data_IF_626267111593
#
_entry.id   IF_626267111593
#
_cell.length_a   1.000
_cell.length_b   1.000
_cell.length_c   1.000
_cell.angle_alpha   90.00
_cell.angle_beta   90.00
_cell.angle_gamma   90.00
#
_symmetry.space_group_name_H-M   'P 1'
#
loop_
_entity.id
_entity.type
_entity.pdbx_description
1 polymer ?
#
# COMPACT_ATOMS: atom_id res chain seq x y z
N UNK A 1 21.84 1.47 -6.54
CA UNK A 1 21.06 1.10 -5.51
C UNK A 1 20.13 1.78 -6.14
N UNK A 2 18.29 1.59 -7.33
CA UNK A 2 17.65 2.62 -7.77
C UNK A 2 17.42 2.94 -7.35
N UNK A 3 16.97 4.46 -7.59
CA UNK A 3 16.26 5.86 -6.74
C UNK A 3 15.19 6.29 -7.33
N UNK A 4 14.34 6.73 -7.00
CA UNK A 4 12.95 7.22 -7.23
C UNK A 4 13.95 9.17 -7.77
N UNK A 5 12.97 9.65 -9.10
CA UNK A 5 13.92 10.92 -8.99
C UNK A 5 13.41 11.96 -8.18
N UNK A 6 14.05 13.00 -7.92
CA UNK A 6 13.85 13.90 -6.58
C UNK A 6 12.23 14.19 -6.78
N UNK A 7 11.56 14.86 -7.95
CA UNK A 7 10.33 15.37 -7.88
C UNK A 7 9.54 14.37 -7.69
N UNK A 8 9.44 13.17 -7.90
CA UNK A 8 8.53 11.79 -7.31
C UNK A 8 9.02 11.37 -5.54
N UNK A 9 9.89 11.99 -5.54
CA UNK A 9 10.54 11.73 -3.68
C UNK A 9 9.82 13.37 -3.56
N UNK A 10 9.72 13.96 -3.62
CA UNK A 10 8.98 15.29 -3.22
C UNK A 10 7.64 15.48 -3.35
N UNK A 11 6.68 14.68 -4.19
CA UNK A 11 5.66 14.44 -4.28
C UNK A 11 4.99 13.65 -3.11
N UNK A 12 5.84 12.02 -3.19
CA UNK A 12 5.72 11.27 -1.94
C UNK A 12 6.02 11.66 -0.57
N UNK A 13 6.67 12.93 -0.56
CA UNK A 13 6.89 13.09 0.69
C UNK A 13 6.09 14.26 1.20
N UNK A 14 5.81 14.80 0.07
CA UNK A 14 4.48 15.75 0.68
C UNK A 14 3.31 15.18 1.06
N UNK A 15 2.66 14.45 0.19
CA UNK A 15 1.41 13.71 0.57
C UNK A 15 1.81 12.89 2.30
N UNK A 16 2.79 11.98 2.29
CA UNK A 16 2.57 11.55 4.02
C UNK A 16 2.85 12.65 5.16
N UNK A 17 3.72 13.97 4.52
CA UNK A 17 3.60 14.82 5.43
C UNK A 17 2.12 15.69 6.22
N UNK A 18 1.22 15.14 4.59
CA UNK A 18 -0.39 16.35 4.75
C UNK A 18 -0.84 15.16 5.50
N UNK A 19 -0.80 13.63 5.13
CA UNK A 19 -1.53 12.46 5.87
C UNK A 19 -0.64 12.55 7.19
N UNK A 20 0.05 12.95 8.42
CA UNK A 20 0.29 13.01 9.28
C UNK A 20 0.31 14.35 9.84
N UNK A 21 -0.31 15.66 9.37
CA UNK A 21 -0.43 16.49 9.41
C UNK A 21 0.85 17.23 9.81
N UNK A 22 2.16 16.97 9.31
CA UNK A 22 3.25 17.87 9.56
C UNK A 22 3.90 18.36 8.45
N UNK A 23 4.96 19.08 8.59
CA UNK A 23 5.78 19.73 7.29
C UNK A 23 6.61 18.48 7.02
N UNK A 24 7.26 18.70 5.27
CA UNK A 24 7.93 17.77 4.68
C UNK A 24 9.39 17.39 5.44
N UNK A 25 9.69 18.57 6.33
CA UNK A 25 11.29 18.52 6.70
C UNK A 25 10.86 17.60 7.98
N UNK A 26 9.90 17.42 8.76
CA UNK A 26 9.83 16.31 9.51
C UNK A 26 10.10 15.09 9.59
N UNK A 27 9.56 14.50 8.20
CA UNK A 27 10.07 12.90 7.37
C UNK A 27 11.28 12.79 7.53
N UNK A 28 12.17 13.98 7.46
CA UNK A 28 13.76 13.93 7.61
C UNK A 28 14.54 13.97 8.53
N UNK A 29 14.14 13.93 9.60
CA UNK A 29 14.64 13.66 11.06
C UNK A 29 14.57 12.53 11.44
N UNK A 30 15.54 11.83 12.54
CA UNK A 30 15.76 10.73 12.95
C UNK A 30 14.85 10.99 14.34
N UNK A 31 14.77 9.54 14.82
CA UNK A 31 14.17 9.67 16.08
C UNK A 31 12.08 9.60 15.59
N UNK A 32 11.32 9.78 17.36
CA UNK A 32 10.34 9.46 17.24
C UNK A 32 9.35 10.57 17.48
N UNK A 33 8.32 10.78 16.47
CA UNK A 33 7.27 11.62 16.73
C UNK A 33 6.12 10.92 17.25
N UNK A 34 5.24 11.76 18.12
CA UNK A 34 3.69 11.61 18.27
C UNK A 34 2.79 12.25 17.94
N UNK A 35 2.03 11.90 16.86
CA UNK A 35 0.99 13.07 16.40
C UNK A 35 -0.38 12.46 16.60
N UNK A 36 -1.33 13.63 16.64
CA UNK A 36 -2.55 13.00 16.77
C UNK A 36 -2.79 12.59 14.84
N UNK A 37 -4.35 11.76 14.41
CA UNK A 37 -4.38 11.71 13.20
C UNK A 37 -5.01 12.83 12.38
N UNK A 38 -4.43 12.77 11.81
CA UNK A 38 -4.98 13.53 10.07
C UNK A 38 -5.75 13.28 8.80
N UNK A 39 -5.11 12.00 8.73
CA UNK A 39 -5.40 11.03 7.68
C UNK A 39 -6.47 9.77 8.18
N UNK A 40 -6.42 9.69 9.31
CA UNK A 40 -6.74 8.93 10.08
C UNK A 40 -7.88 9.03 11.34
N UNK A 41 -8.70 9.55 10.72
CA UNK A 41 -9.65 10.17 11.19
C UNK A 41 -10.36 9.57 12.49
N UNK A 42 -11.16 8.50 11.95
CA UNK A 42 -12.21 7.67 12.94
C UNK A 42 -11.41 6.54 12.73
N UNK A 43 -10.36 5.94 13.05
CA UNK A 43 -9.03 5.31 12.80
C UNK A 43 -9.02 4.65 14.34
N UNK A 44 -9.70 3.78 15.37
CA UNK A 44 -9.68 3.49 16.39
C UNK A 44 -8.63 2.61 16.75
N UNK A 45 -7.14 3.45 16.84
CA UNK A 45 -6.28 2.85 16.82
C UNK A 45 -4.90 3.61 16.76
N UNK A 46 -3.81 2.98 16.50
CA UNK A 46 -2.68 3.59 16.28
C UNK A 46 -2.21 2.93 14.89
N UNK A 47 -1.57 3.97 14.55
CA UNK A 47 -0.44 3.76 12.86
C UNK A 47 0.61 4.08 13.29
N UNK A 48 1.41 3.17 13.49
CA UNK A 48 3.12 3.52 13.24
C UNK A 48 3.36 3.21 11.99
N UNK A 49 4.54 4.27 11.25
CA UNK A 49 5.04 4.24 9.89
C UNK A 49 6.84 4.60 10.65
N UNK A 50 7.25 3.99 9.64
CA UNK A 50 8.82 3.98 9.90
C UNK A 50 9.48 4.24 8.70
N UNK A 51 10.28 4.92 8.59
CA UNK A 51 11.11 5.41 7.36
C UNK A 51 13.04 5.75 7.67
N UNK A 52 13.43 4.57 7.90
CA UNK A 52 14.71 4.58 8.22
C UNK A 52 14.73 4.83 9.64
N UNK A 53 15.73 6.14 10.05
CA UNK A 53 15.97 6.28 11.03
C UNK A 53 14.58 7.38 12.20
N UNK A 54 13.22 7.64 11.53
CA UNK A 54 11.99 7.90 12.03
C UNK A 54 11.52 7.05 11.81
N UNK A 55 10.68 7.33 13.12
CA UNK A 55 9.22 6.54 13.85
C UNK A 55 8.10 7.39 14.23
N UNK A 56 7.16 7.62 13.39
CA UNK A 56 6.18 8.50 13.61
C UNK A 56 4.96 7.97 13.95
N UNK A 57 4.04 8.07 15.15
CA UNK A 57 2.97 7.41 15.54
C UNK A 57 1.78 8.07 16.00
N UNK A 58 1.08 7.99 14.80
CA UNK A 58 -0.34 8.59 14.13
C UNK A 58 -1.66 8.34 15.67
N UNK A 59 -2.18 8.72 16.49
CA UNK A 59 -2.95 8.09 17.91
C UNK A 59 -3.96 8.55 17.50
N UNK A 60 -5.01 8.83 17.89
CA UNK A 60 -6.27 9.79 18.01
C UNK A 60 -6.27 10.85 19.15
N UNK A 61 -6.49 11.87 18.56
CA UNK A 61 -6.35 13.29 19.55
C UNK A 61 -6.02 13.17 21.21
N UNK A 62 -7.38 12.40 21.30
CA UNK A 62 -7.37 11.89 22.69
C UNK A 62 -6.46 11.48 23.54
N UNK A 63 -5.75 10.89 22.69
CA UNK A 63 -4.69 9.80 23.31
C UNK A 63 -3.27 10.64 23.21
N UNK A 64 -3.33 11.32 22.85
CA UNK A 64 -1.98 11.99 21.95
C UNK A 64 -1.04 12.40 23.22
N UNK A 65 -1.46 13.22 23.92
CA UNK A 65 -0.67 13.44 25.37
C UNK A 65 -0.16 12.49 26.48
N UNK A 66 -0.86 11.12 26.25
CA UNK A 66 -0.56 10.06 26.98
C UNK A 66 0.99 9.76 26.25
N UNK A 67 0.82 8.98 24.70
CA UNK A 67 1.90 8.83 24.20
C UNK A 67 2.77 9.31 23.89
N UNK A 68 2.61 10.77 24.12
CA UNK A 68 3.94 11.95 24.08
C UNK A 68 4.94 11.68 25.11
N UNK A 69 4.42 11.52 26.09
CA UNK A 69 5.20 11.10 27.37
C UNK A 69 5.63 9.59 27.90
N UNK A 70 4.71 8.93 27.43
CA UNK A 70 5.04 7.48 27.30
C UNK A 70 6.39 6.69 26.12
N UNK A 71 7.37 6.24 27.04
CA UNK A 71 8.37 5.49 25.83
C UNK A 71 8.50 4.32 25.43
N UNK A 72 7.17 3.73 26.27
CA UNK A 72 7.23 2.10 26.26
C UNK A 72 6.63 1.36 24.30
N UNK A 73 5.59 2.09 24.24
CA UNK A 73 5.41 1.68 22.59
C UNK A 73 6.68 2.01 21.27
N UNK A 74 7.26 0.76 21.34
CA UNK A 74 8.03 0.86 19.57
C UNK A 74 7.60 0.55 18.61
N UNK A 75 8.50 0.34 17.42
CA UNK A 75 8.36 -0.38 16.39
C UNK A 75 8.58 -1.80 16.71
N UNK A 76 9.54 -2.60 17.77
CA UNK A 76 9.72 -3.63 18.32
C UNK A 76 8.59 -4.13 19.28
N UNK A 77 8.11 -3.40 19.64
CA UNK A 77 6.94 -3.85 20.58
C UNK A 77 6.15 -2.29 20.01
N UNK A 78 4.81 -2.36 19.33
CA UNK A 78 3.96 -1.67 18.90
C UNK A 78 2.56 -1.68 20.34
N UNK A 79 2.69 -2.61 21.10
CA UNK A 79 1.85 -3.25 21.86
C UNK A 79 2.29 -3.07 23.34
N UNK A 80 3.53 -2.50 23.73
CA UNK A 80 4.42 -1.99 24.89
C UNK A 80 3.45 -0.63 25.49
N UNK A 81 3.12 -0.66 26.25
CA UNK A 81 2.12 0.33 27.51
C UNK A 81 0.63 0.45 26.80
N UNK A 82 0.34 -0.37 26.18
CA UNK A 82 -1.31 -0.24 25.56
C UNK A 82 -2.34 -0.08 26.82
N UNK A 83 -3.08 0.78 26.79
CA UNK A 83 -3.88 1.07 27.93
C UNK A 83 -5.18 0.01 27.71
N UNK A 84 -5.51 0.35 25.99
CA UNK A 84 -6.63 -0.41 26.03
C UNK A 84 -6.09 -2.02 25.56
N UNK A 85 -6.91 -3.41 25.10
CA UNK A 85 -6.73 -4.42 24.67
C UNK A 85 -6.65 -4.50 23.24
N UNK A 86 -5.78 -4.81 22.60
CA UNK A 86 -5.52 -4.86 20.96
C UNK A 86 -7.00 -5.40 19.96
N UNK A 87 -7.39 -5.09 19.76
CA UNK A 87 -8.37 -6.01 18.48
C UNK A 87 -7.78 -6.59 17.78
N UNK A 88 -6.82 -5.59 16.82
CA UNK A 88 -6.24 -6.35 15.92
C UNK A 88 -4.95 -5.53 15.36
N UNK A 89 -3.65 -6.34 15.32
CA UNK A 89 -2.79 -5.71 14.84
C UNK A 89 -2.19 -5.86 13.23
N UNK A 90 -2.17 -5.26 12.34
CA UNK A 90 -2.20 -5.32 11.03
C UNK A 90 -0.37 -4.69 10.82
N UNK A 91 0.30 -5.85 10.24
CA UNK A 91 1.50 -5.32 9.66
C UNK A 91 2.87 -6.38 10.80
N UNK A 92 4.13 -5.65 10.28
CA UNK A 92 4.41 -4.76 9.49
C UNK A 92 4.28 -4.82 8.03
N UNK A 93 4.06 -4.13 7.13
CA UNK A 93 3.28 -3.52 5.98
C UNK A 93 4.50 -2.97 5.06
N UNK A 94 4.94 -3.55 4.11
CA UNK A 94 6.42 -2.66 3.57
C UNK A 94 4.99 -1.82 2.23
N UNK A 95 5.81 -0.68 2.14
CA UNK A 95 5.36 0.41 1.27
C UNK A 95 6.65 0.50 0.64
N UNK A 96 6.43 0.58 -1.12
CA UNK A 96 7.12 0.60 -1.88
C UNK A 96 6.63 1.97 -2.92
N UNK A 97 7.39 1.86 -3.81
CA UNK A 97 6.94 3.22 -4.94
C UNK A 97 8.00 2.71 -5.80
N UNK A 98 7.16 3.08 -7.57
CA UNK A 98 7.67 3.32 -8.34
C UNK A 98 8.12 4.76 -9.07
N UNK A 99 8.66 5.13 -10.08
CA UNK A 99 8.41 5.97 -11.12
C UNK A 99 9.43 5.44 -12.38
N UNK A 100 9.02 6.62 -13.16
CA UNK A 100 9.98 6.05 -14.73
C UNK A 100 11.00 5.46 -15.02
N UNK A 101 12.30 6.14 -13.94
CA UNK A 101 13.65 5.77 -13.67
C UNK A 101 13.71 4.38 -12.99
N UNK A 102 12.43 3.75 -12.14
CA UNK A 102 12.96 2.76 -11.81
C UNK A 102 12.31 1.10 -12.25
N UNK A 103 11.42 1.76 -12.73
CA UNK A 103 10.01 0.51 -13.33
C UNK A 103 11.19 0.01 -13.93
N UNK A 104 10.72 -1.50 -13.81
CA UNK A 104 11.60 -2.60 -14.93
C UNK A 104 10.37 -3.18 -15.80
N UNK A 105 10.60 -3.05 -16.94
CA UNK A 105 9.57 -3.51 -17.20
C UNK A 105 10.01 -5.39 -17.90
N UNK A 106 8.74 -5.92 -18.58
CA UNK A 106 8.86 -7.38 -18.09
C UNK A 106 8.85 -7.74 -19.69
N UNK A 107 10.16 -8.47 -20.59
CA UNK A 107 10.32 -8.59 -22.17
C UNK A 107 8.76 -9.50 -22.69
N UNK A 108 7.96 -9.86 -21.86
CA UNK A 108 6.65 -10.32 -21.84
C UNK A 108 5.82 -10.14 -21.23
N UNK A 109 4.54 -9.56 -21.55
CA UNK A 109 3.83 -9.12 -20.66
C UNK A 109 2.24 -9.32 -22.06
N UNK A 110 1.35 -10.40 -21.29
CA UNK A 110 0.20 -10.71 -21.81
C UNK A 110 -0.49 -9.67 -21.06
N UNK A 111 -0.54 -8.92 -19.76
CA UNK A 111 -1.45 -8.28 -19.59
C UNK A 111 -1.78 -7.31 -20.04
N UNK A 112 -2.89 -6.67 -20.14
CA UNK A 112 -4.07 -5.94 -20.61
C UNK A 112 -4.84 -4.71 -19.96
N UNK A 113 -5.20 -3.73 -20.25
CA UNK A 113 -6.17 -2.81 -20.21
C UNK A 113 -7.67 -3.42 -19.79
N UNK A 114 -8.65 -3.42 -19.31
CA UNK A 114 -9.57 -4.12 -19.35
C UNK A 114 -10.63 -3.13 -19.93
N UNK A 115 -11.93 -3.77 -21.16
CA UNK A 115 -12.80 -3.28 -21.69
C UNK A 115 -14.10 -3.23 -20.99
N UNK A 116 -15.17 -2.91 -21.58
CA UNK A 116 -16.33 -2.85 -21.06
C UNK A 116 -16.65 -4.63 -21.27
N UNK A 117 -16.13 -5.02 -22.27
CA UNK A 117 -16.20 -6.56 -22.95
C UNK A 117 -16.29 -7.60 -21.59
N UNK A 118 -15.20 -6.85 -20.52
CA UNK A 118 -14.76 -8.05 -19.74
C UNK A 118 -15.22 -7.78 -18.40
N UNK A 119 -16.55 -7.29 -18.47
CA UNK A 119 -17.32 -7.26 -17.04
C UNK A 119 -17.57 -8.52 -16.75
N UNK A 120 -18.17 -9.63 -17.50
CA UNK A 120 -18.65 -11.07 -16.97
C UNK A 120 -17.49 -11.52 -16.49
N UNK A 121 -16.52 -11.56 -17.19
CA UNK A 121 -15.14 -12.18 -16.83
C UNK A 121 -14.22 -11.68 -15.48
N UNK A 122 -14.99 -10.40 -15.50
CA UNK A 122 -14.17 -9.49 -13.75
C UNK A 122 -15.38 -10.52 -12.96
N UNK A 123 -16.85 -10.20 -12.80
CA UNK A 123 -17.59 -11.01 -11.96
C UNK A 123 -17.33 -11.87 -11.63
N UNK A 124 -16.76 -13.11 -12.86
CA UNK A 124 -16.34 -14.95 -12.66
C UNK A 124 -15.37 -15.00 -11.37
N UNK A 125 -14.48 -13.83 -11.54
CA UNK A 125 -13.01 -13.51 -10.97
C UNK A 125 -13.39 -13.36 -9.87
N UNK A 126 -13.85 -12.30 -9.46
CA UNK A 126 -14.42 -11.64 -7.90
C UNK A 126 -14.84 -12.80 -7.55
N UNK A 127 -15.84 -13.36 -8.31
CA UNK A 127 -16.96 -14.76 -7.50
C UNK A 127 -16.14 -15.93 -7.38
N UNK A 128 -14.53 -16.07 -7.47
CA UNK A 128 -14.02 -17.17 -7.34
C UNK A 128 -12.71 -16.63 -6.02
N UNK A 129 -12.65 -15.18 -5.96
CA UNK A 129 -11.52 -14.62 -4.75
C UNK A 129 -12.77 -14.96 -3.50
N UNK A 130 -12.24 -15.32 -2.13
CA UNK A 130 -12.56 -14.92 -1.31
C UNK A 130 -12.64 -13.84 -0.52
N UNK A 131 -13.78 -13.48 0.25
CA UNK A 131 -13.89 -12.08 1.04
C UNK A 131 -12.87 -11.25 1.51
N UNK A 132 -11.71 -12.08 1.84
CA UNK A 132 -11.10 -11.54 2.46
C UNK A 132 -9.39 -11.10 1.69
N UNK A 133 -9.31 -12.64 0.82
CA UNK A 133 -8.38 -11.52 -0.48
C UNK A 133 -8.87 -11.02 -1.62
N UNK A 134 -10.52 -10.45 -1.58
CA UNK A 134 -10.80 -9.59 -2.54
C UNK A 134 -10.99 -8.03 -1.39
N UNK A 135 -11.00 -8.16 -0.37
CA UNK A 135 -11.01 -6.73 0.26
C UNK A 135 -9.20 -6.52 0.28
N UNK A 136 -8.30 -7.23 0.41
CA UNK A 136 -6.95 -6.51 0.64
C UNK A 136 -6.27 -6.39 -1.16
N UNK A 137 -7.11 -7.36 -2.52
CA UNK A 137 -6.26 -7.16 -3.58
C UNK A 137 -7.14 -6.55 -4.98
N UNK A 138 -8.25 -6.85 -4.31
CA UNK A 138 -9.16 -6.58 -5.32
C UNK A 138 -9.88 -5.26 -5.71
N UNK A 139 -10.22 -5.27 -6.62
CA UNK A 139 -10.89 -3.45 -7.30
C UNK A 139 -12.31 -3.75 -8.07
N UNK A 140 -13.04 -2.85 -7.30
CA UNK A 140 -14.17 -2.30 -7.99
C UNK A 140 -14.10 -2.35 -9.46
N UNK A 141 -14.95 -2.26 -10.38
CA UNK A 141 -15.38 -2.39 -11.73
C UNK A 141 -14.75 -0.62 -11.96
N UNK A 142 -13.85 -0.42 -12.83
CA UNK A 142 -13.84 0.62 -13.36
C UNK A 142 -12.23 0.47 -14.42
N UNK A 143 -12.71 -0.31 -15.60
CA UNK A 143 -12.32 -0.17 -16.59
C UNK A 143 -10.85 0.12 -17.22
N UNK A 144 -11.07 1.85 -16.87
CA UNK A 144 -9.95 2.50 -17.18
C UNK A 144 -8.75 2.41 -16.50
N UNK A 145 -8.93 1.93 -15.37
CA UNK A 145 -7.99 2.02 -14.09
C UNK A 145 -7.80 0.21 -13.65
N UNK A 146 -7.96 -0.73 -14.18
CA UNK A 146 -7.96 -1.96 -14.48
C UNK A 146 -7.45 -2.98 -15.77
N UNK A 147 -6.31 -3.74 -15.20
CA UNK A 147 -5.38 -4.24 -16.17
C UNK A 147 -5.63 -5.94 -15.94
N UNK A 148 -6.00 -6.51 -16.83
CA UNK A 148 -6.12 -7.96 -16.50
C UNK A 148 -5.14 -9.14 -17.09
N UNK A 149 -4.88 -10.11 -16.49
CA UNK A 149 -3.92 -11.11 -17.62
C UNK A 149 -5.35 -12.02 -17.63
N UNK A 150 -5.28 -12.75 -18.67
CA UNK A 150 -6.14 -13.75 -19.61
C UNK A 150 -5.49 -15.30 -19.57
N UNK A 151 -6.27 -16.49 -19.57
CA UNK A 151 -5.77 -17.78 -19.68
C UNK A 151 -6.92 -18.74 -20.20
N UNK A 152 -7.23 -18.93 -21.59
CA UNK A 152 -8.26 -19.84 -21.91
C UNK A 152 -9.73 -18.75 -22.14
N UNK A 153 -9.49 -17.56 -22.07
CA UNK A 153 -10.73 -16.70 -22.07
C UNK A 153 -11.13 -16.54 -20.63
N UNK A 154 -10.50 -16.68 -19.91
CA UNK A 154 -10.71 -16.78 -18.38
C UNK A 154 -9.56 -15.68 -17.55
N UNK A 155 -10.22 -14.48 -16.85
CA UNK A 155 -9.63 -13.63 -15.94
C UNK A 155 -8.53 -14.47 -15.16
N UNK A 156 -7.49 -14.47 -14.81
CA UNK A 156 -6.34 -15.18 -14.08
C UNK A 156 -5.66 -14.32 -12.18
N UNK A 157 -5.51 -12.96 -13.07
CA UNK A 157 -5.31 -11.66 -12.55
C UNK A 157 -5.47 -10.68 -12.49
N UNK A 158 -5.64 -9.81 -11.79
CA UNK A 158 -6.94 -8.50 -11.80
C UNK A 158 -5.40 -7.39 -10.83
N UNK A 159 -4.87 -6.31 -11.50
CA UNK A 159 -4.92 -5.05 -10.69
C UNK A 159 -5.38 -4.22 -11.17
N UNK A 160 -5.76 -2.99 -10.43
CA UNK A 160 -6.16 -1.89 -10.34
C UNK A 160 -5.60 -0.52 -9.37
N UNK A 161 -6.04 0.40 -9.38
CA UNK A 161 -5.70 1.46 -8.44
C UNK A 161 -6.57 2.41 -8.30
N UNK A 162 -6.09 2.98 -6.85
CA UNK A 162 -7.27 4.16 -6.31
C UNK A 162 -5.78 5.65 -6.88
N UNK A 163 -6.43 6.48 -6.65
CA UNK A 163 -5.51 7.88 -6.99
C UNK A 163 -5.80 8.48 -5.46
N UNK A 164 -4.09 7.97 -4.65
CA UNK A 164 -4.15 8.98 -3.11
C UNK A 164 -3.35 10.37 -3.46
N UNK A 165 -3.79 11.55 -2.56
CA UNK A 165 -3.09 13.00 -2.80
C UNK A 165 -3.40 13.74 -4.18
N UNK A 166 -4.26 13.04 -5.18
CA UNK A 166 -4.06 13.42 -6.99
C UNK A 166 -3.03 13.17 -7.49
N UNK A 167 -2.04 12.23 -6.91
CA UNK A 167 -0.81 12.07 -7.58
C UNK A 167 -0.17 10.47 -7.50
N UNK A 168 -0.84 9.56 -6.43
CA UNK A 168 -0.35 8.48 -6.06
C UNK A 168 -1.42 7.27 -6.86
N UNK A 169 -0.95 6.29 -7.84
CA UNK A 169 -1.59 5.68 -7.78
C UNK A 169 -1.24 4.11 -6.83
N UNK A 170 -2.27 3.98 -6.00
CA UNK A 170 -2.38 2.73 -5.22
C UNK A 170 -2.87 2.08 -5.56
N UNK A 171 -1.79 0.63 -5.86
CA UNK A 171 -2.06 -0.38 -7.04
C UNK A 171 -2.82 -1.85 -5.94
N UNK A 172 -3.76 -1.91 -5.95
CA UNK A 172 -4.42 -3.59 -5.28
C UNK A 172 -4.12 -4.58 -6.64
N UNK A 173 -3.73 -5.90 -6.27
CA UNK A 173 -3.77 -6.86 -6.99
C UNK A 173 -4.22 -8.08 -6.49
N UNK A 174 -4.72 -8.81 -7.46
CA UNK A 174 -4.99 -10.30 -6.69
C UNK A 174 -4.88 -11.54 -8.36
N UNK A 175 -4.81 -12.94 -7.76
CA UNK A 175 -4.03 -13.41 -8.73
C UNK A 175 -5.58 -14.80 -8.46
N UNK A 176 -6.02 -15.46 -9.00
CA UNK A 176 -6.95 -16.09 -9.15
C UNK A 176 -6.09 -17.19 -7.96
N UNK A 177 -6.82 -17.98 -7.11
CA UNK A 177 -6.31 -18.91 -6.45
C UNK A 177 -5.82 -20.05 -6.78
N UNK A 178 -6.44 -20.50 -8.17
CA UNK A 178 -5.51 -21.81 -8.40
C UNK A 178 -4.91 -21.39 -9.76
N UNK A 179 -4.35 -19.94 -9.80
CA UNK A 179 -3.29 -19.39 -10.57
C UNK A 179 -1.97 -19.35 -10.24
N UNK A 180 -1.93 -18.86 -9.00
CA UNK A 180 -1.01 -18.73 -8.21
C UNK A 180 0.71 -19.25 -8.70
N UNK A 181 1.65 -18.32 -8.33
CA UNK A 181 2.95 -19.03 -8.71
C UNK A 181 3.26 -19.10 -10.17
N UNK A 182 2.15 -18.60 -10.84
CA UNK A 182 2.95 -18.76 -12.81
C UNK A 182 3.04 -17.54 -13.33
N UNK A 183 3.20 -16.33 -12.40
CA UNK A 183 4.03 -14.48 -12.64
C UNK A 183 2.89 -14.02 -13.18
N UNK A 184 1.09 -14.21 -13.21
CA UNK A 184 0.56 -13.38 -13.65
C UNK A 184 0.78 -12.09 -12.91
N UNK A 185 0.30 -12.38 -11.74
CA UNK A 185 0.09 -10.77 -10.04
C UNK A 185 1.30 -9.82 -10.99
N UNK A 186 2.48 -10.06 -10.93
CA UNK A 186 3.86 -9.56 -11.47
C UNK A 186 3.23 -8.58 -12.81
N UNK A 187 2.81 -9.20 -13.83
CA UNK A 187 2.32 -9.05 -14.59
C UNK A 187 1.19 -8.12 -15.26
N UNK A 188 0.44 -8.10 -14.24
CA UNK A 188 -0.58 -6.82 -14.05
C UNK A 188 -0.19 -6.25 -13.78
N UNK A 189 1.01 -6.20 -12.48
CA UNK A 189 1.36 -5.24 -11.85
C UNK A 189 2.37 -4.10 -12.61
N UNK A 190 3.06 -4.90 -13.57
CA UNK A 190 4.19 -4.28 -14.29
C UNK A 190 3.27 -3.41 -15.51
N UNK A 191 2.18 -3.68 -16.29
CA UNK A 191 1.56 -3.22 -17.26
C UNK A 191 0.46 -2.26 -16.22
N UNK A 192 -0.13 -2.51 -15.22
CA UNK A 192 -1.11 -0.81 -14.32
C UNK A 192 0.35 -0.15 -14.18
N UNK A 193 1.51 -0.48 -13.87
CA UNK A 193 2.26 0.40 -13.37
C UNK A 193 3.01 1.40 -14.23
N UNK A 194 2.86 1.01 -15.55
CA UNK A 194 3.55 1.66 -16.61
C UNK A 194 2.26 2.68 -17.14
N UNK A 195 1.03 2.27 -17.15
CA UNK A 195 -0.14 2.82 -17.85
C UNK A 195 -0.20 3.70 -16.49
N UNK A 196 -0.32 4.21 -15.25
CA UNK A 196 -0.16 5.08 -14.26
C UNK A 196 0.79 6.02 -14.30
N UNK A 197 1.73 5.64 -14.61
CA UNK A 197 3.25 6.16 -14.88
C UNK A 197 3.19 7.53 -16.43
N UNK A 198 2.41 6.72 -17.29
CA UNK A 198 2.15 7.40 -18.77
C UNK A 198 1.24 8.09 -18.24
N UNK A 199 0.17 8.57 -17.33
CA UNK A 199 -0.58 9.03 -17.04
C UNK A 199 -0.16 10.35 -15.90
N UNK A 200 1.02 10.42 -15.59
CA UNK A 200 2.06 11.15 -14.81
C UNK A 200 1.77 10.86 -12.91
N UNK A 201 1.12 9.55 -12.59
CA UNK A 201 1.36 9.58 -11.54
C UNK A 201 1.94 9.01 -10.80
N UNK A 202 2.51 8.33 -9.73
CA UNK A 202 3.73 7.58 -9.29
C UNK A 202 2.88 6.25 -8.56
N UNK A 203 3.58 5.21 -9.09
CA UNK A 203 3.02 4.15 -8.76
C UNK A 203 3.14 3.65 -7.10
N UNK A 204 2.33 3.56 -6.54
CA UNK A 204 2.72 2.56 -4.96
C UNK A 204 2.07 0.93 -4.80
N UNK A 205 2.80 0.27 -4.41
CA UNK A 205 2.75 -0.94 -3.96
C UNK A 205 3.01 -1.11 -2.40
N UNK A 206 1.75 -1.93 -1.74
CA UNK A 206 1.96 -2.38 -0.59
C UNK A 206 1.64 -3.25 -0.35
N UNK A 207 2.36 -3.78 0.68
CA UNK A 207 1.91 -5.65 0.95
C UNK A 207 2.51 -5.97 2.88
N UNK A 208 1.67 -6.65 2.94
CA UNK A 208 2.42 -7.61 4.30
C UNK A 208 3.66 -7.49 4.03
N UNK A 209 4.55 -7.58 5.29
CA UNK A 209 5.96 -8.02 4.90
C UNK A 209 6.17 -9.47 5.38
N UNK A 210 5.14 -10.34 5.68
CA UNK A 210 5.21 -11.44 5.23
C UNK A 210 4.64 -12.47 4.31
N UNK A 211 4.19 -11.47 3.70
CA UNK A 211 3.69 -11.90 2.10
C UNK A 211 4.87 -11.95 1.22
N UNK A 212 6.11 -12.54 1.31
CA UNK A 212 7.20 -12.91 0.53
C UNK A 212 6.70 -13.04 -1.38
N UNK A 213 5.55 -13.88 -1.76
CA UNK A 213 5.14 -13.77 -3.05
C UNK A 213 4.74 -11.79 -3.56
N UNK A 214 4.24 -11.45 -2.52
CA UNK A 214 3.77 -9.82 -3.17
C UNK A 214 4.87 -9.17 -3.02
N UNK A 215 5.97 -9.37 -2.22
CA UNK A 215 6.86 -8.34 -1.84
C UNK A 215 8.30 -8.66 -3.08
N UNK A 216 7.51 -9.77 -3.43
CA UNK A 216 9.16 -10.11 -4.83
C UNK A 216 8.16 -9.73 -6.09
N UNK A 217 7.03 -9.30 -6.45
CA UNK A 217 6.42 -8.43 -7.51
C UNK A 217 6.94 -7.26 -7.19
N UNK A 218 6.92 -6.69 -6.10
CA UNK A 218 7.09 -5.20 -5.89
C UNK A 218 8.79 -5.12 -6.30
N UNK A 219 9.55 -6.00 -5.81
CA UNK A 219 11.40 -5.99 -5.28
C UNK A 219 11.37 -6.34 -7.42
N UNK A 220 10.85 -7.44 -8.11
CA UNK A 220 11.59 -7.81 -9.74
C UNK A 220 10.82 -6.36 -10.06
N UNK A 221 10.25 -5.86 -10.38
CA UNK A 221 9.53 -4.54 -11.25
C UNK A 221 9.68 -3.15 -10.45
N UNK A 222 11.06 -2.92 -9.39
CA UNK A 222 12.39 -2.16 -9.41
C UNK A 222 11.42 -1.05 -8.55
N UNK A 223 10.38 -1.59 -7.44
CA UNK A 223 9.57 -0.57 -6.44
C UNK A 223 10.59 -0.44 -5.47
N UNK A 224 11.07 0.52 -4.94
CA UNK A 224 11.67 1.02 -4.23
C UNK A 224 11.13 0.83 -2.83
N UNK A 225 11.93 0.40 -1.89
CA UNK A 225 11.29 0.80 -0.32
C UNK A 225 11.34 1.93 -0.16
N UNK A 226 9.89 2.46 0.25
CA UNK A 226 9.85 4.12 1.35
C UNK A 226 9.52 4.11 2.86
N UNK A 227 8.70 3.14 2.67
CA UNK A 227 8.82 3.02 4.34
C UNK A 227 8.05 1.22 5.00
N UNK A 228 8.00 1.52 5.83
CA UNK A 228 6.93 0.09 6.44
C UNK A 228 5.88 1.05 7.50
N UNK A 229 4.93 -0.11 7.09
CA UNK A 229 3.74 0.34 8.40
C UNK A 229 2.93 -0.59 9.55
N UNK A 230 2.66 -0.66 10.70
CA UNK A 230 2.13 -1.06 11.54
C UNK A 230 0.54 -0.43 11.74
N UNK A 231 -0.34 -1.34 11.71
CA UNK A 231 -1.71 -0.81 12.40
C UNK A 231 -2.65 -1.50 13.76
N UNK A 232 -2.21 -0.88 14.43
CA UNK A 232 -2.96 -1.28 15.42
C UNK A 232 -4.63 -0.56 15.94
N UNK A 233 -5.57 -1.48 16.40
CA UNK A 233 -6.68 -1.66 16.31
C UNK A 233 -7.46 -1.31 17.74
N UNK A 234 -7.91 -0.81 18.39
CA UNK A 234 -8.54 -1.01 19.87
C UNK A 234 -9.66 -1.79 19.46
N UNK A 235 -10.21 -2.52 20.91
CA UNK A 235 -11.11 -3.08 20.71
C UNK A 235 -12.60 -1.59 21.62
N UNK A 236 -11.77 -0.58 21.61
CA UNK A 236 -12.86 0.28 22.21
C UNK A 236 -12.29 1.55 22.06
N UNK A 237 -13.20 2.72 20.90
CA UNK A 237 -12.39 4.31 20.72
C UNK A 237 -12.01 5.11 21.38
N UNK A 238 -12.02 4.70 23.14
CA UNK A 238 -12.29 5.84 24.26
C UNK A 238 -11.21 5.55 25.11
N UNK A 239 -10.13 4.23 24.93
CA UNK A 239 -9.21 3.87 25.66
C UNK A 239 -7.68 4.45 25.43
#
# INVERSE_FOLDING_TARGET
MDTLTSSSYGIISTYWAQFFGLGQAALAKAGRLVVPHAGLDDYPGMWFFRRGALLIISVPPVLLEHYRAADDCSWADPLAGLHAPPLRQIGPAWIGYTDRSTLRSLVHNEARRLTEDDQPAWHVFQAACDQQEWEHGGSDWAPERLVGCFRNGRLVALAGYEIWGGAIAHIAVVTHPLERGRGYGRQVVERLASAALERGLIAQYRTLSANAASLQIGWELGFVTYAETIAVRFADATA
#
